data_IF_291265906616
#
_entry.id   IF_291265906616
#
_cell.length_a   1.000
_cell.length_b   1.000
_cell.length_c   1.000
_cell.angle_alpha   90.00
_cell.angle_beta   90.00
_cell.angle_gamma   90.00
#
_symmetry.space_group_name_H-M   'P 1'
#
loop_
_entity.id
_entity.type
_entity.pdbx_description
1 polymer ?
#
# COMPACT_ATOMS: atom_id res chain seq x y z
N UNK A 1 -18.07 3.20 -8.87
CA UNK A 1 -17.42 1.75 -8.76
C UNK A 1 -16.78 0.93 -9.25
N UNK A 2 -16.75 0.95 -11.17
CA UNK A 2 -16.07 -0.14 -11.41
C UNK A 2 -14.47 0.21 -11.45
N UNK A 3 -14.04 1.32 -11.23
CA UNK A 3 -12.54 1.88 -11.19
C UNK A 3 -11.60 1.76 -10.12
N UNK A 4 -12.33 1.53 -8.71
CA UNK A 4 -11.60 1.01 -7.61
C UNK A 4 -11.08 0.11 -7.70
N UNK A 5 -11.50 -1.14 -8.14
CA UNK A 5 -10.78 -2.71 -8.16
C UNK A 5 -9.62 -2.45 -9.31
N UNK A 6 -9.78 -1.97 -10.24
CA UNK A 6 -8.91 -1.40 -11.27
C UNK A 6 -7.33 -0.67 -10.28
N UNK A 7 -7.39 -0.08 -9.68
CA UNK A 7 -6.37 0.99 -8.52
C UNK A 7 -6.02 -0.44 -7.73
N UNK A 8 -7.17 -0.68 -6.64
CA UNK A 8 -6.87 -1.51 -5.31
C UNK A 8 -6.16 -2.49 -5.38
N UNK A 9 -5.91 -3.39 -6.70
CA UNK A 9 -5.64 -5.01 -6.78
C UNK A 9 -3.85 -5.05 -7.09
N UNK A 10 -4.47 -3.78 -8.16
CA UNK A 10 -2.59 -3.55 -8.56
C UNK A 10 -1.91 -2.60 -8.00
N UNK A 11 -2.04 -1.55 -6.86
CA UNK A 11 -1.20 -1.32 -5.57
C UNK A 11 -1.17 -2.16 -4.93
N UNK A 12 -2.09 -2.93 -4.26
CA UNK A 12 -1.90 -4.14 -3.30
C UNK A 12 -0.56 -4.87 -4.08
N UNK A 13 -0.66 -5.70 -5.14
CA UNK A 13 0.18 -6.47 -5.17
C UNK A 13 1.58 -5.39 -5.92
N UNK A 14 2.10 -4.57 -6.60
CA UNK A 14 2.98 -3.82 -6.71
C UNK A 14 3.33 -3.09 -5.30
N UNK A 15 2.43 -3.38 -4.14
CA UNK A 15 3.53 -2.56 -2.74
C UNK A 15 4.19 -3.94 -2.15
N UNK A 16 3.77 -5.06 -2.32
CA UNK A 16 4.71 -6.14 -2.24
C UNK A 16 6.02 -6.41 -3.10
N UNK A 17 5.74 -6.32 -4.31
CA UNK A 17 7.24 -6.14 -5.23
C UNK A 17 7.83 -5.25 -4.52
N UNK A 18 7.60 -3.90 -4.42
CA UNK A 18 8.07 -2.83 -3.83
C UNK A 18 9.05 -3.24 -2.66
N UNK A 19 7.59 -3.32 -1.54
CA UNK A 19 8.44 -3.30 -0.37
C UNK A 19 9.47 -4.67 -0.02
N UNK A 20 9.42 -5.44 -1.16
CA UNK A 20 10.40 -6.60 -0.98
C UNK A 20 11.62 -6.39 -1.70
N UNK A 21 11.55 -5.83 -2.89
CA UNK A 21 13.00 -5.33 -3.65
C UNK A 21 13.73 -4.35 -2.74
N UNK A 22 12.84 -3.36 -2.23
CA UNK A 22 13.60 -2.52 -0.56
C UNK A 22 14.18 -3.43 0.16
N UNK A 23 13.39 -4.09 0.44
CA UNK A 23 14.11 -5.01 1.92
C UNK A 23 15.57 -5.93 1.22
N UNK A 24 15.27 -6.44 -0.43
CA UNK A 24 16.14 -7.34 -0.45
C UNK A 24 17.59 -6.47 -0.56
N UNK A 25 17.11 -5.29 -1.46
CA UNK A 25 18.33 -4.50 -2.18
C UNK A 25 18.81 -3.50 -0.85
N UNK A 26 18.19 -3.23 0.30
CA UNK A 26 18.52 -2.34 1.75
C UNK A 26 20.00 -3.69 2.57
N UNK A 27 19.79 -5.19 2.15
CA UNK A 27 20.31 -6.16 2.73
C UNK A 27 21.15 -6.43 2.02
N UNK A 28 21.31 -6.88 0.51
CA UNK A 28 22.17 -7.75 -0.35
C UNK A 28 22.96 -6.85 -1.22
N UNK A 29 22.07 -5.29 -1.45
CA UNK A 29 23.13 -4.95 -3.12
C UNK A 29 22.20 -3.98 -3.40
N UNK A 30 22.88 -2.80 -4.34
CA UNK A 30 22.21 -1.77 -4.98
C UNK A 30 21.63 -1.97 -5.92
N UNK A 31 21.61 -3.23 -6.37
CA UNK A 31 20.46 -3.24 -8.15
C UNK A 31 19.12 -3.69 -8.00
N UNK A 32 18.60 -4.33 -6.71
CA UNK A 32 17.29 -4.12 -6.36
C UNK A 32 16.53 -2.96 -6.29
N UNK A 33 17.49 -2.25 -5.12
CA UNK A 33 17.48 -0.93 -4.65
C UNK A 33 16.49 0.15 -5.74
N UNK A 34 17.51 0.60 -6.98
CA UNK A 34 17.36 0.98 -8.11
C UNK A 34 15.21 0.69 -8.43
N UNK A 35 15.25 -0.81 -9.10
CA UNK A 35 13.90 -1.12 -9.58
C UNK A 35 13.38 -0.69 -8.46
N UNK A 36 13.24 -0.66 -7.13
CA UNK A 36 12.22 -0.79 -5.98
C UNK A 36 11.59 0.97 -6.15
N UNK A 37 12.95 1.76 -6.41
CA UNK A 37 12.49 3.31 -6.41
C UNK A 37 11.52 3.40 -7.38
N UNK A 38 12.00 3.23 -8.92
CA UNK A 38 10.90 3.47 -9.93
C UNK A 38 9.65 2.99 -9.34
N UNK A 39 9.59 1.63 -9.21
CA UNK A 39 8.42 0.72 -8.73
C UNK A 39 7.34 1.76 -8.08
N UNK A 40 8.14 1.98 -7.21
CA UNK A 40 7.83 3.12 -5.70
C UNK A 40 6.73 4.66 -5.94
N UNK A 41 7.33 4.99 -7.20
CA UNK A 41 7.27 5.88 -8.26
C UNK A 41 5.67 5.47 -8.70
N UNK A 42 5.82 4.75 -9.56
CA UNK A 42 4.34 4.09 -10.02
C UNK A 42 3.33 3.81 -8.52
N UNK A 43 4.11 2.99 -7.79
CA UNK A 43 3.13 2.90 -6.37
C UNK A 43 2.53 3.91 -5.34
N UNK A 44 2.55 5.05 -5.67
CA UNK A 44 2.80 6.58 -5.54
C UNK A 44 1.29 6.54 -5.88
N UNK A 45 1.72 6.70 -7.29
CA UNK A 45 0.55 7.15 -8.07
C UNK A 45 -1.05 6.50 -8.04
N UNK A 46 -0.70 5.29 -7.73
CA UNK A 46 -1.79 4.05 -7.77
C UNK A 46 -2.06 3.91 -6.74
N UNK A 47 -1.59 4.12 -5.42
CA UNK A 47 -2.12 4.30 -3.85
C UNK A 47 -2.98 5.28 -3.85
N UNK A 48 -2.42 6.85 -4.31
CA UNK A 48 -3.36 7.82 -4.64
C UNK A 48 -4.91 7.66 -5.26
N UNK A 49 -4.44 7.02 -6.48
CA UNK A 49 -5.81 6.66 -7.13
C UNK A 49 -6.85 5.74 -6.09
N UNK A 50 -6.08 4.45 -5.90
CA UNK A 50 -6.32 3.77 -4.64
C UNK A 50 -7.49 4.53 -3.70
N UNK A 51 -6.70 4.98 -2.71
CA UNK A 51 -7.80 6.13 -1.95
C UNK A 51 -8.84 6.76 -2.22
N UNK A 52 -8.36 7.73 -3.43
CA UNK A 52 -9.50 8.67 -4.14
C UNK A 52 -10.59 8.06 -4.19
N UNK A 53 -10.32 6.69 -5.07
CA UNK A 53 -11.51 6.13 -6.20
C UNK A 53 -12.28 4.64 -4.65
N UNK A 54 -11.83 5.09 -3.25
CA UNK A 54 -12.18 4.37 -2.06
C UNK A 54 -12.77 5.41 -1.57
N UNK A 55 -12.80 6.69 -1.35
CA UNK A 55 -13.63 7.60 -0.51
C UNK A 55 -14.78 7.35 -1.41
N UNK A 56 -14.94 7.66 -2.57
CA UNK A 56 -15.95 7.80 -3.70
C UNK A 56 -16.64 6.11 -3.35
N UNK A 57 -16.44 5.62 -3.35
CA UNK A 57 -16.49 3.80 -3.10
C UNK A 57 -17.48 4.28 -1.47
N UNK A 58 -16.71 5.01 -0.44
CA UNK A 58 -17.54 4.72 0.97
C UNK A 58 -18.51 5.83 0.72
N UNK A 59 -18.71 6.42 -0.29
CA UNK A 59 -20.36 7.18 -0.28
C UNK A 59 -21.71 6.48 -0.79
N UNK A 60 -21.25 5.39 -1.34
CA UNK A 60 -21.95 4.38 -2.01
C UNK A 60 -23.29 4.16 -0.96
N UNK A 61 -24.68 3.99 -0.34
CA UNK A 61 -25.44 4.02 0.19
C UNK A 61 -25.49 2.29 0.86
N UNK A 62 -25.83 1.71 -0.18
CA UNK A 62 -25.46 0.24 -0.35
C UNK A 62 -24.00 -0.26 0.91
N UNK A 63 -22.54 0.68 0.59
CA UNK A 63 -21.97 -0.12 1.26
C UNK A 63 -22.15 0.95 2.85
N UNK A 64 -22.16 2.14 2.72
CA UNK A 64 -22.60 2.31 4.16
C UNK A 64 -22.92 1.77 4.93
N UNK A 65 -24.69 0.95 4.28
CA UNK A 65 -25.51 0.53 5.03
C UNK A 65 -24.75 -0.74 5.62
N UNK A 66 -24.03 -1.60 4.93
CA UNK A 66 -23.36 -2.89 4.93
C UNK A 66 -21.97 -2.90 5.94
N UNK A 67 -21.13 -1.70 5.61
CA UNK A 67 -20.22 -2.03 6.00
C UNK A 67 -19.84 -1.97 7.43
N UNK A 68 -19.46 -2.59 8.19
CA UNK A 68 -19.25 -2.60 9.84
C UNK A 68 -17.98 -1.60 10.15
N UNK A 69 -18.37 -1.35 11.07
CA UNK A 69 -17.10 -0.29 11.38
C UNK A 69 -15.93 -0.55 12.24
N UNK A 70 -16.11 -1.54 12.54
CA UNK A 70 -14.57 -2.97 13.28
C UNK A 70 -13.61 -2.87 12.01
N UNK A 71 -14.29 -3.19 11.14
CA UNK A 71 -13.43 -3.71 9.41
C UNK A 71 -13.40 -2.27 8.40
N UNK A 72 -14.42 -1.65 8.54
CA UNK A 72 -14.64 -0.30 7.28
C UNK A 72 -13.54 0.44 7.66
N UNK A 73 -13.76 0.71 9.41
CA UNK A 73 -12.24 1.90 9.93
C UNK A 73 -11.12 1.64 9.58
N UNK A 74 -10.60 0.55 10.09
CA UNK A 74 -8.87 0.51 9.49
C UNK A 74 -8.86 -0.09 8.69
N UNK A 75 -9.73 -0.45 7.32
CA UNK A 75 -9.54 -1.04 6.05
C UNK A 75 -9.26 0.62 5.39
N UNK A 76 -9.66 2.16 6.07
CA UNK A 76 -9.93 2.94 5.48
C UNK A 76 -8.71 3.68 5.62
N UNK A 77 -8.25 3.68 7.08
CA UNK A 77 -6.73 4.37 7.38
C UNK A 77 -6.01 3.23 6.53
N UNK A 78 -6.06 2.41 7.00
CA UNK A 78 -4.71 1.54 6.40
C UNK A 78 -4.73 2.16 5.12
N UNK A 79 -5.31 2.42 3.92
CA UNK A 79 -4.89 2.40 2.83
C UNK A 79 -4.88 3.95 2.63
N UNK A 80 -5.49 4.87 3.56
CA UNK A 80 -4.37 6.20 3.74
C UNK A 80 -2.99 6.20 4.11
N UNK A 81 -2.60 5.11 5.10
CA UNK A 81 -1.46 4.69 5.50
C UNK A 81 -0.31 4.33 4.63
N UNK A 82 -1.04 3.76 4.09
CA UNK A 82 -0.03 2.38 2.50
C UNK A 82 0.82 3.88 1.85
N UNK A 83 -0.42 4.96 1.24
CA UNK A 83 0.18 6.13 0.54
C UNK A 83 0.63 6.93 1.30
N UNK A 84 0.80 7.18 2.73
CA UNK A 84 1.63 8.02 3.15
C UNK A 84 3.40 7.13 3.32
N UNK A 85 3.15 5.72 3.99
CA UNK A 85 4.15 4.88 3.87
C UNK A 85 5.20 5.01 2.22
N UNK A 86 4.47 4.84 1.31
CA UNK A 86 4.86 4.85 -0.30
C UNK A 86 5.52 6.10 0.06
N UNK A 87 5.22 7.34 -0.07
CA UNK A 87 5.66 8.24 0.05
C UNK A 87 6.80 8.50 0.58
N UNK A 88 7.02 8.07 1.97
CA UNK A 88 7.83 8.41 2.78
C UNK A 88 9.19 6.80 2.49
N UNK A 89 8.73 5.95 2.17
CA UNK A 89 9.81 5.04 1.46
C UNK A 89 10.59 5.70 0.10
N UNK A 90 9.68 6.48 -0.85
CA UNK A 90 10.26 7.02 -1.94
C UNK A 90 11.01 8.31 -1.95
N UNK A 91 10.85 9.30 -0.73
CA UNK A 91 11.80 10.59 -0.46
C UNK A 91 13.00 9.67 0.09
N UNK A 92 12.64 8.99 1.43
CA UNK A 92 14.01 8.52 2.02
C UNK A 92 14.69 7.80 1.11
N UNK A 93 14.40 6.74 0.40
CA UNK A 93 15.26 5.90 -0.70
C UNK A 93 15.83 6.99 -2.22
N UNK A 94 15.00 7.39 -2.36
CA UNK A 94 15.58 8.92 -3.39
C UNK A 94 16.74 10.03 -2.79
N UNK A 95 16.49 9.65 -1.82
CA UNK A 95 18.04 11.18 -1.24
C UNK A 95 19.05 10.36 -0.49
N UNK A 96 18.86 8.76 0.02
CA UNK A 96 19.98 8.01 0.91
C UNK A 96 20.20 7.02 -0.19
N UNK A 97 19.98 6.83 -1.32
CA UNK A 97 20.32 5.85 -2.31
C UNK A 97 21.88 5.08 -2.29
N UNK A 98 22.97 5.91 -2.07
CA UNK A 98 23.92 6.00 -1.85
C UNK A 98 24.60 5.86 -0.28
N UNK A 99 24.79 4.87 0.49
CA UNK A 99 24.89 4.77 1.53
C UNK A 99 23.70 4.42 2.78
N UNK A 100 22.86 3.54 2.20
CA UNK A 100 21.87 3.02 2.90
C UNK A 100 21.94 2.25 4.07
N UNK A 101 21.79 2.44 5.42
CA UNK A 101 22.20 2.30 6.25
C UNK A 101 21.35 0.71 6.45
N UNK A 102 21.58 -0.82 6.87
CA UNK A 102 20.84 -1.98 6.81
C UNK A 102 19.55 -1.52 8.23
N UNK A 103 19.53 -0.56 9.03
CA UNK A 103 18.52 -0.09 9.77
C UNK A 103 17.63 0.81 8.45
N UNK A 104 17.50 0.76 7.98
CA UNK A 104 16.70 1.25 6.81
C UNK A 104 15.55 0.43 6.41
N UNK A 105 15.94 -1.29 6.91
CA UNK A 105 15.20 -2.13 5.70
C UNK A 105 13.84 -1.81 7.08
N UNK A 106 13.75 -1.14 7.94
CA UNK A 106 12.69 -1.04 9.18
C UNK A 106 11.39 -0.61 8.22
N UNK A 107 11.62 0.08 7.53
CA UNK A 107 11.17 1.24 6.45
C UNK A 107 10.03 0.45 5.69
N UNK A 108 10.99 -0.29 4.87
CA UNK A 108 9.88 -0.97 3.35
C UNK A 108 9.44 -2.20 4.38
N UNK A 109 9.93 -2.62 5.46
CA UNK A 109 9.40 -3.81 6.05
C UNK A 109 7.63 -3.41 6.83
N UNK A 110 7.73 -2.17 7.20
CA UNK A 110 6.22 -1.33 7.90
C UNK A 110 5.70 -1.17 6.59
N UNK A 111 6.23 -1.10 5.53
CA UNK A 111 5.13 -0.89 4.30
C UNK A 111 4.71 -1.96 3.89
N UNK A 112 5.54 -3.15 3.83
CA UNK A 112 5.04 -4.70 4.05
C UNK A 112 3.75 -5.03 5.06
N UNK A 113 3.84 -4.79 6.73
CA UNK A 113 3.30 -5.22 7.41
C UNK A 113 1.48 -4.26 6.75
N UNK A 114 1.68 -2.62 6.64
CA UNK A 114 0.45 -2.24 5.98
C UNK A 114 0.08 -3.02 5.01
N UNK A 115 0.83 -2.98 3.89
CA UNK A 115 0.22 -4.07 3.01
C UNK A 115 -0.86 -5.25 3.31
N UNK A 116 -0.40 -6.00 4.43
CA UNK A 116 -0.53 -7.29 4.55
C UNK A 116 -2.33 -7.21 5.59
N UNK A 117 -2.36 -6.16 6.23
CA UNK A 117 -3.51 -5.33 6.94
C UNK A 117 -4.37 -5.11 6.06
N UNK A 118 -3.88 -4.52 5.09
CA UNK A 118 -4.78 -3.47 4.23
C UNK A 118 -6.00 -4.91 2.95
N UNK A 119 -4.85 -5.71 2.64
CA UNK A 119 -5.18 -7.13 1.98
C UNK A 119 -6.41 -7.51 3.50
N UNK A 120 -5.82 -8.22 4.21
CA UNK A 120 -6.95 -8.85 5.32
C UNK A 120 -8.39 -8.16 5.64
N UNK A 121 -7.54 -6.84 5.80
CA UNK A 121 -8.96 -5.70 6.37
C UNK A 121 -10.28 -5.96 5.01
N UNK A 122 -9.54 -5.83 3.87
CA UNK A 122 -10.20 -5.52 2.37
C UNK A 122 -10.72 -7.03 2.45
N UNK A 123 -10.30 -8.13 2.70
CA UNK A 123 -10.76 -9.41 2.39
C UNK A 123 -11.76 -9.88 3.04
N UNK A 124 -11.32 -9.31 4.84
CA UNK A 124 -13.15 -9.62 5.84
C UNK A 124 -13.50 -8.85 5.37
N UNK A 125 -13.69 -7.56 4.76
CA UNK A 125 -14.66 -6.59 4.20
C UNK A 125 -15.57 -7.39 3.27
N UNK A 126 -14.54 -7.99 2.72
CA UNK A 126 -15.12 -8.76 1.57
C UNK A 126 -16.07 -10.36 1.26
N UNK A 127 -15.90 -10.78 2.21
CA UNK A 127 -16.36 -12.27 3.34
C UNK A 127 -17.78 -11.31 4.09
N UNK A 128 -18.13 -10.60 4.93
CA UNK A 128 -19.26 -9.59 5.16
C UNK A 128 -20.40 -9.72 4.31
N UNK A 129 -19.49 -8.57 3.40
CA UNK A 129 -20.59 -8.26 2.01
C UNK A 129 -21.12 -9.03 0.79
N UNK A 130 -20.43 -10.11 1.17
CA UNK A 130 -20.87 -11.53 -0.20
C UNK A 130 -20.82 -12.94 0.42
N UNK A 131 -21.29 -12.68 1.76
CA UNK A 131 -21.94 -13.94 2.79
C UNK A 131 -23.04 -13.82 2.36
#
# INVERSE_FOLDING_TARGET
MLFHPLFVYPTLLLSFVVYALYIVGTLKGSGPLKTALYLNALLVVLALLSVLTGFDVSKVPLVQSKMPFILGFPHKWNGIFMLVVALVNLVVFWFKREGSSKKLVLLPALGMVVTLLQLFTGWMLRLVFFS
#
